data_IF_882581102904
#
_entry.id   IF_882581102904
#
_cell.length_a   1.000
_cell.length_b   1.000
_cell.length_c   1.000
_cell.angle_alpha   90.00
_cell.angle_beta   90.00
_cell.angle_gamma   90.00
#
_symmetry.space_group_name_H-M   'P 1'
#
loop_
_entity.id
_entity.type
_entity.pdbx_description
1 polymer ?
#
# COMPACT_ATOMS: atom_id res chain seq x y z
N UNK A 1 -14.72 -12.86 16.31
CA UNK A 1 -14.63 -12.63 14.99
C UNK A 1 -12.93 -12.06 14.94
N UNK A 2 -11.99 -13.43 14.75
CA UNK A 2 -10.74 -12.94 14.53
C UNK A 2 -10.60 -12.65 12.89
N UNK A 3 -10.17 -11.44 12.69
CA UNK A 3 -10.14 -11.01 11.59
C UNK A 3 -7.96 -11.09 11.38
N UNK A 4 -8.11 -12.67 10.89
CA UNK A 4 -6.78 -12.77 10.25
C UNK A 4 -6.01 -11.68 9.31
N UNK A 5 -5.80 -10.57 9.87
CA UNK A 5 -4.99 -9.22 9.56
C UNK A 5 -3.78 -9.55 9.01
N UNK A 6 -3.34 -10.27 8.14
CA UNK A 6 -2.25 -10.64 7.73
C UNK A 6 -1.93 -9.43 6.85
N UNK A 7 -0.45 -8.77 8.29
CA UNK A 7 -0.18 -7.60 8.07
C UNK A 7 1.53 -7.50 6.93
N UNK A 8 0.65 -7.64 5.38
CA UNK A 8 1.68 -8.07 4.49
C UNK A 8 1.78 -6.39 3.24
N UNK A 9 2.91 -6.06 2.87
CA UNK A 9 3.40 -5.25 2.40
C UNK A 9 2.25 -4.86 0.59
N UNK A 10 1.27 -4.15 0.27
CA UNK A 10 0.94 -4.20 -0.40
C UNK A 10 1.46 -4.63 -1.68
N UNK A 11 2.79 -4.23 -2.18
CA UNK A 11 3.25 -3.81 -2.77
C UNK A 11 4.19 -5.21 -3.59
N UNK A 12 5.09 -5.89 -2.31
CA UNK A 12 5.87 -7.18 -2.66
C UNK A 12 5.37 -8.23 -1.42
N UNK A 13 3.99 -7.72 -0.46
CA UNK A 13 3.53 -9.03 -0.01
C UNK A 13 4.72 -9.80 0.77
N UNK A 14 5.71 -9.40 1.64
CA UNK A 14 6.63 -9.73 2.95
C UNK A 14 5.71 -8.86 3.96
N UNK A 15 5.28 -9.75 4.93
CA UNK A 15 4.76 -9.55 6.33
C UNK A 15 5.86 -8.45 6.96
N UNK A 16 5.39 -8.27 8.28
CA UNK A 16 6.04 -7.58 9.65
C UNK A 16 7.24 -8.52 9.96
N UNK A 17 7.24 -10.07 9.93
CA UNK A 17 8.37 -11.12 10.53
C UNK A 17 9.12 -10.71 9.45
N UNK A 18 9.12 -10.40 8.61
CA UNK A 18 10.46 -10.55 7.55
C UNK A 18 11.16 -8.84 7.18
N UNK A 19 10.16 -7.96 7.52
CA UNK A 19 10.64 -7.02 7.00
C UNK A 19 9.70 -6.00 8.14
N UNK A 20 10.32 -4.39 8.08
CA UNK A 20 8.72 -3.31 8.81
C UNK A 20 8.19 -2.90 8.35
N UNK A 21 7.10 -2.89 8.38
CA UNK A 21 5.79 -2.16 8.05
C UNK A 21 5.65 -1.02 8.23
N UNK A 22 4.94 0.27 7.58
CA UNK A 22 4.51 0.95 7.55
C UNK A 22 3.24 0.74 7.85
N UNK A 23 2.00 1.65 8.38
CA UNK A 23 0.44 1.64 8.38
C UNK A 23 0.33 3.02 7.88
N UNK A 24 -0.72 2.91 6.83
CA UNK A 24 -1.51 3.63 6.26
C UNK A 24 -2.72 3.99 6.38
N UNK A 25 -3.32 4.92 6.14
CA UNK A 25 -4.52 4.93 6.24
C UNK A 25 -5.18 5.85 4.78
N UNK A 26 -5.76 4.73 4.43
CA UNK A 26 -6.69 4.79 3.01
C UNK A 26 -7.84 5.03 2.56
N UNK A 27 -8.84 6.04 2.78
CA UNK A 27 -10.50 5.92 2.63
C UNK A 27 -10.69 5.13 4.26
N UNK A 28 -10.45 5.34 4.67
CA UNK A 28 -11.16 4.44 6.24
C UNK A 28 -10.28 3.19 6.76
N UNK A 29 -9.74 2.83 5.58
CA UNK A 29 -9.10 1.55 5.64
C UNK A 29 -7.35 1.24 6.15
N UNK A 30 -7.08 0.67 6.83
CA UNK A 30 -5.19 0.19 7.68
C UNK A 30 -4.98 -0.39 5.91
N UNK A 31 -3.87 -0.09 5.61
CA UNK A 31 -2.88 -0.36 4.67
C UNK A 31 -1.78 -0.49 4.74
N UNK A 32 -0.32 -1.50 4.30
CA UNK A 32 0.82 -1.67 4.91
C UNK A 32 1.66 -1.77 3.56
N UNK A 33 2.81 -0.90 4.11
CA UNK A 33 3.41 -1.02 3.23
C UNK A 33 5.28 -0.82 3.55
N UNK A 34 5.94 -1.60 3.02
CA UNK A 34 7.59 -1.73 3.90
C UNK A 34 8.10 -0.66 2.89
N UNK A 35 9.25 -0.09 3.71
CA UNK A 35 10.06 1.58 3.87
C UNK A 35 10.76 1.11 2.57
N UNK A 36 11.08 -0.44 1.93
CA UNK A 36 11.65 -0.34 0.18
C UNK A 36 10.71 0.28 -0.77
N UNK A 37 9.07 -0.33 -0.47
CA UNK A 37 8.57 -0.05 -1.33
C UNK A 37 8.05 1.20 -1.13
N UNK A 38 7.57 2.02 0.08
CA UNK A 38 7.18 3.11 -0.26
C UNK A 38 7.73 4.01 -0.83
N UNK A 39 8.52 3.94 -1.65
CA UNK A 39 9.02 5.33 -2.83
C UNK A 39 7.92 5.01 -3.73
N UNK A 40 7.33 4.04 -4.27
CA UNK A 40 6.59 3.62 -5.62
C UNK A 40 5.36 4.77 -5.21
N UNK A 41 5.27 4.82 -3.77
CA UNK A 41 3.52 5.50 -3.50
C UNK A 41 4.01 7.18 -4.27
N UNK A 42 5.68 7.69 -4.53
CA UNK A 42 5.98 9.26 -4.40
C UNK A 42 5.93 8.84 -6.06
N UNK A 43 7.04 8.11 -6.86
CA UNK A 43 7.09 8.11 -7.76
C UNK A 43 6.11 7.30 -9.19
N UNK A 44 5.47 6.23 -8.90
CA UNK A 44 5.02 5.22 -9.48
C UNK A 44 3.78 4.74 -8.90
N UNK A 45 2.88 5.44 -8.55
CA UNK A 45 1.60 5.48 -7.92
C UNK A 45 0.44 4.59 -8.85
N UNK A 46 1.15 4.36 -10.33
CA UNK A 46 0.14 3.67 -10.99
C UNK A 46 0.38 2.13 -10.90
N UNK A 47 1.30 1.87 -10.32
CA UNK A 47 1.70 0.54 -10.42
C UNK A 47 0.61 -0.16 -9.21
N UNK A 48 0.10 0.63 -8.17
CA UNK A 48 -0.35 0.56 -6.67
C UNK A 48 -2.65 0.82 -7.37
N UNK A 49 -2.67 1.13 -8.59
CA UNK A 49 -3.63 1.11 -9.24
C UNK A 49 -4.93 -0.04 -8.81
N UNK A 50 -4.43 -1.10 -9.20
CA UNK A 50 -4.72 -2.72 -9.22
C UNK A 50 -5.01 -2.86 -7.43
N UNK A 51 -4.02 -2.48 -6.97
CA UNK A 51 -3.87 -2.74 -5.50
C UNK A 51 -4.26 -1.70 -4.55
N UNK A 52 -4.67 -0.93 -4.91
CA UNK A 52 -5.56 0.27 -4.11
C UNK A 52 -6.70 1.01 -4.22
N UNK A 53 -7.98 -0.09 -4.37
CA UNK A 53 -8.83 0.33 -4.71
C UNK A 53 -9.55 1.25 -4.72
N UNK A 54 -9.48 2.20 -5.62
CA UNK A 54 -10.27 3.63 -5.84
C UNK A 54 -9.16 4.99 -5.51
N UNK A 55 -7.69 4.38 -5.94
CA UNK A 55 -6.78 5.44 -6.16
C UNK A 55 -7.52 6.79 -7.15
N UNK A 56 -7.49 7.36 -7.32
CA UNK A 56 -7.95 8.26 -8.41
C UNK A 56 -6.31 8.41 -8.74
N UNK A 57 -6.52 8.14 -10.29
CA UNK A 57 -5.10 8.25 -10.84
C UNK A 57 -5.08 9.13 -11.75
N UNK A 58 -5.91 9.86 -12.27
CA UNK A 58 -5.91 11.03 -13.07
C UNK A 58 -4.83 11.67 -12.94
N UNK A 59 -3.92 11.91 -13.73
CA UNK A 59 -2.74 12.86 -13.68
C UNK A 59 -3.43 13.79 -13.95
N UNK A 60 -2.57 15.02 -12.97
CA UNK A 60 -3.40 16.67 -12.89
C UNK A 60 -3.00 17.13 -14.62
N UNK A 61 -4.34 17.15 -14.65
CA UNK A 61 -4.34 17.81 -16.28
C UNK A 61 -3.68 18.33 -16.86
N UNK A 62 -2.93 18.82 -17.46
CA UNK A 62 -2.21 19.10 -17.93
C UNK A 62 -2.53 19.80 -19.78
#
# INVERSE_FOLDING_TARGET
MHVENNKACINCERTDEVIPLITLTFKGEAKYICAQCLPVLIHKTHQLADKLPGVDLTPPNH
#
